data_IF_257157030920
#
_entry.id   IF_257157030920
#
_cell.length_a   1.000
_cell.length_b   1.000
_cell.length_c   1.000
_cell.angle_alpha   90.00
_cell.angle_beta   90.00
_cell.angle_gamma   90.00
#
_symmetry.space_group_name_H-M   'P 1'
#
loop_
_entity.id
_entity.type
_entity.pdbx_description
1 polymer ?
#
# COMPACT_ATOMS: atom_id res chain seq x y z
N UNK A 1 13.53 -18.67 -10.99
CA UNK A 1 11.94 -17.84 -10.17
C UNK A 1 11.57 -16.85 -10.77
N UNK A 2 10.12 -18.02 -10.79
CA UNK A 2 9.11 -17.41 -11.36
C UNK A 2 8.56 -15.47 -10.91
N UNK A 3 8.14 -14.53 -11.64
CA UNK A 3 8.01 -13.42 -11.21
C UNK A 3 6.98 -13.29 -9.87
N UNK A 4 6.07 -14.14 -10.00
CA UNK A 4 4.90 -14.40 -8.95
C UNK A 4 5.70 -15.13 -7.37
N UNK A 5 7.06 -15.62 -7.40
CA UNK A 5 7.58 -16.20 -6.04
C UNK A 5 8.12 -14.85 -5.39
N UNK A 6 8.40 -14.01 -5.93
CA UNK A 6 9.23 -12.48 -5.54
C UNK A 6 8.14 -12.04 -4.51
N UNK A 7 6.98 -12.05 -4.51
CA UNK A 7 5.42 -12.23 -3.84
C UNK A 7 5.20 -12.53 -2.82
N UNK A 8 6.32 -13.37 -2.28
CA UNK A 8 5.85 -14.07 -1.14
C UNK A 8 6.40 -13.45 0.27
N UNK A 9 7.28 -12.79 0.12
CA UNK A 9 7.25 -11.76 1.40
C UNK A 9 6.22 -11.03 2.07
N UNK A 10 5.57 -9.81 0.77
CA UNK A 10 4.69 -9.34 0.46
C UNK A 10 3.53 -9.99 1.03
N UNK A 11 3.32 -11.25 0.82
CA UNK A 11 2.16 -11.87 1.65
C UNK A 11 2.31 -12.28 2.88
N UNK A 12 3.04 -12.50 2.95
CA UNK A 12 3.45 -12.84 4.74
C UNK A 12 3.45 -11.62 5.70
N UNK A 13 3.74 -10.42 4.82
CA UNK A 13 3.68 -9.63 5.60
C UNK A 13 2.28 -8.60 5.52
N UNK A 14 1.34 -8.57 4.11
CA UNK A 14 0.22 -8.80 4.44
C UNK A 14 -0.78 -9.44 5.50
N UNK A 15 -0.39 -10.83 5.78
CA UNK A 15 -1.18 -11.48 6.66
C UNK A 15 -1.18 -10.86 7.70
N UNK A 16 0.09 -10.20 8.39
CA UNK A 16 0.42 -9.81 9.63
C UNK A 16 -0.07 -8.42 10.22
N UNK A 17 -0.74 -7.81 8.66
CA UNK A 17 -1.41 -6.27 8.46
C UNK A 17 -3.01 -6.78 8.57
N UNK A 18 -3.51 -7.67 8.00
CA UNK A 18 -4.45 -8.66 8.38
C UNK A 18 -4.59 -8.91 9.93
N UNK A 19 -3.79 -9.63 10.20
CA UNK A 19 -4.36 -10.03 12.07
C UNK A 19 -4.34 -8.69 12.59
N UNK A 20 -3.39 -7.48 12.21
CA UNK A 20 -3.59 -6.47 12.95
C UNK A 20 -5.23 -5.78 12.89
N UNK A 21 -5.32 -5.14 11.99
CA UNK A 21 -6.89 -5.55 10.84
C UNK A 21 -7.86 -6.45 12.30
N UNK A 22 -8.07 -7.77 12.36
CA UNK A 22 -8.57 -8.44 13.28
C UNK A 22 -8.56 -7.88 14.63
N UNK A 23 -7.56 -7.16 15.13
CA UNK A 23 -7.47 -7.36 16.67
C UNK A 23 -8.06 -6.07 17.06
N UNK A 24 -8.46 -5.28 15.79
CA UNK A 24 -9.29 -4.13 16.12
C UNK A 24 -10.52 -4.03 16.43
N UNK A 25 -11.02 -2.80 17.09
CA UNK A 25 -12.51 -2.49 17.29
C UNK A 25 -12.72 -1.43 16.49
N UNK A 26 -13.97 -0.58 15.86
CA UNK A 26 -14.16 0.31 15.16
C UNK A 26 -14.21 1.21 16.07
N UNK A 27 -14.02 1.79 17.00
CA UNK A 27 -13.33 2.66 17.70
C UNK A 27 -11.80 2.80 17.35
N UNK A 28 -11.11 1.90 17.23
CA UNK A 28 -9.47 2.14 16.79
C UNK A 28 -9.25 2.88 15.57
N UNK A 29 -10.23 2.86 14.68
CA UNK A 29 -10.04 3.78 13.03
C UNK A 29 -9.81 4.93 13.77
N UNK A 30 -10.43 6.01 14.57
CA UNK A 30 -10.44 7.23 14.81
C UNK A 30 -9.06 7.83 15.50
N UNK A 31 -8.00 6.74 16.22
CA UNK A 31 -6.86 6.78 16.73
C UNK A 31 -5.72 7.76 15.82
N UNK A 32 -5.32 8.90 16.57
CA UNK A 32 -4.48 9.38 15.92
C UNK A 32 -2.88 8.50 15.67
N UNK A 33 -2.89 8.45 14.61
CA UNK A 33 -1.41 7.52 14.35
C UNK A 33 0.14 8.80 14.31
N UNK A 34 -0.22 9.97 14.08
CA UNK A 34 0.72 10.75 13.60
C UNK A 34 0.41 12.27 14.48
N UNK A 35 1.42 12.96 14.24
CA UNK A 35 1.49 14.32 15.04
C UNK A 35 1.23 15.16 13.59
N UNK A 36 0.65 15.05 12.36
CA UNK A 36 -0.34 15.92 11.69
C UNK A 36 -1.41 15.35 11.74
N UNK A 37 -2.18 14.46 12.48
CA UNK A 37 -3.92 14.27 12.41
C UNK A 37 -3.81 12.91 12.08
N UNK A 38 -2.94 12.07 11.38
CA UNK A 38 -3.62 11.28 10.60
C UNK A 38 -3.82 10.17 11.14
N UNK A 39 -5.11 9.61 11.02
CA UNK A 39 -6.05 8.12 11.89
C UNK A 39 -5.43 6.72 11.31
N UNK A 40 -5.49 6.22 12.03
CA UNK A 40 -5.50 3.97 12.17
C UNK A 40 -6.12 4.33 10.85
N UNK A 41 -7.73 4.85 10.51
CA UNK A 41 -8.13 4.56 8.98
C UNK A 41 -7.73 4.86 7.69
N UNK A 42 -7.05 6.07 8.29
CA UNK A 42 -6.49 6.93 7.17
C UNK A 42 -4.73 5.91 6.74
N UNK A 43 -4.66 5.66 7.67
CA UNK A 43 -3.39 5.37 7.18
C UNK A 43 -3.43 3.65 6.70
N UNK A 44 -4.54 2.72 6.92
CA UNK A 44 -4.60 1.86 5.89
C UNK A 44 -5.25 1.52 4.96
N UNK A 45 -5.65 2.99 4.72
CA UNK A 45 -6.42 3.38 3.14
C UNK A 45 -5.26 3.99 2.69
N UNK A 46 -4.37 4.73 2.90
CA UNK A 46 -3.18 4.52 2.34
C UNK A 46 -2.45 3.52 1.32
N UNK A 47 -2.41 2.65 2.49
CA UNK A 47 -1.55 1.20 2.07
C UNK A 47 -2.37 0.66 0.60
N UNK A 48 -3.81 0.65 0.86
CA UNK A 48 -4.72 -0.14 -0.33
C UNK A 48 -4.18 1.44 -1.60
N UNK A 49 -4.33 2.51 -1.24
CA UNK A 49 -3.91 3.35 -2.70
C UNK A 49 -2.96 3.13 -3.29
N UNK A 50 -1.30 2.71 -1.93
CA UNK A 50 -0.50 2.76 -2.62
C UNK A 50 0.12 1.60 -3.33
N UNK A 51 -1.16 0.41 -3.23
CA UNK A 51 -0.65 -0.85 -3.70
C UNK A 51 -1.26 -0.66 -5.19
N UNK A 52 -2.41 -0.05 -5.18
CA UNK A 52 -3.13 0.44 -6.21
C UNK A 52 -2.20 0.69 -7.71
N UNK A 53 -1.57 2.06 -6.67
CA UNK A 53 -0.96 2.76 -7.87
C UNK A 53 0.32 2.33 -7.88
N UNK A 54 0.69 1.51 -7.33
CA UNK A 54 2.33 0.79 -7.85
C UNK A 54 1.58 -0.60 -8.65
N UNK A 55 0.84 -1.16 -8.59
CA UNK A 55 0.56 -2.02 -9.69
C UNK A 55 -0.35 -1.32 -11.06
N UNK A 56 -0.53 -0.46 -10.91
CA UNK A 56 -0.89 0.34 -11.55
C UNK A 56 0.25 1.10 -12.56
N UNK A 57 1.53 1.52 -12.57
CA UNK A 57 3.12 1.49 -12.76
C UNK A 57 2.91 0.25 -13.58
N UNK A 58 3.81 -0.66 -12.77
CA UNK A 58 4.15 -2.16 -13.21
C UNK A 58 2.68 -1.99 -14.81
N UNK A 59 1.99 -2.39 -14.34
CA UNK A 59 0.72 -2.54 -15.56
C UNK A 59 1.37 -1.41 -16.92
N UNK A 60 1.44 -0.77 -16.27
CA UNK A 60 1.83 0.75 -18.00
C UNK A 60 3.46 0.16 -18.25
N UNK A 61 4.29 0.13 -17.04
CA UNK A 61 5.85 -0.30 -17.99
C UNK A 61 5.35 -1.86 -18.77
N UNK A 62 5.24 -2.77 -18.30
CA UNK A 62 4.04 -3.86 -19.14
C UNK A 62 4.14 -3.51 -20.38
N UNK A 63 3.54 -2.61 -20.92
CA UNK A 63 2.57 -1.95 -21.84
C UNK A 63 3.69 -1.70 -22.87
N UNK A 64 4.86 -1.08 -22.24
CA UNK A 64 5.70 -0.20 -22.87
C UNK A 64 5.72 1.31 -22.59
N UNK A 65 4.60 1.10 -21.79
CA UNK A 65 4.86 3.09 -21.77
C UNK A 65 5.23 3.41 -20.68
N UNK A 66 6.22 4.88 -20.86
CA UNK A 66 6.81 5.46 -20.24
C UNK A 66 5.37 6.31 -19.25
N UNK A 67 5.40 5.97 -18.65
CA UNK A 67 4.40 7.10 -17.57
C UNK A 67 5.09 8.25 -17.50
N UNK A 68 4.52 9.08 -18.43
CA UNK A 68 4.41 10.42 -18.59
C UNK A 68 3.08 11.52 -17.98
N UNK A 69 3.52 11.26 -17.22
CA UNK A 69 2.40 12.06 -16.43
C UNK A 69 2.63 13.77 -16.51
N UNK A 70 1.74 14.13 -16.59
CA UNK A 70 1.13 15.32 -16.86
C UNK A 70 1.22 15.85 -15.42
N UNK A 71 1.32 17.50 -15.53
CA UNK A 71 1.45 18.33 -14.16
C UNK A 71 0.46 18.40 -13.39
N UNK A 72 -0.78 18.32 -13.98
CA UNK A 72 -2.18 18.36 -13.77
C UNK A 72 -2.56 16.71 -12.74
N UNK A 73 -1.79 15.84 -13.16
CA UNK A 73 -2.28 13.87 -12.52
C UNK A 73 -1.45 14.24 -11.41
N UNK A 74 -0.23 14.79 -12.00
CA UNK A 74 0.74 14.69 -10.56
C UNK A 74 0.19 15.46 -9.07
N UNK A 75 -0.19 16.74 -9.80
CA UNK A 75 -1.12 17.03 -8.78
C UNK A 75 -1.90 16.66 -8.07
N UNK A 76 -3.18 15.90 -8.89
CA UNK A 76 -3.99 14.87 -8.56
C UNK A 76 -3.72 13.85 -7.95
N UNK A 77 -3.02 13.16 -8.30
CA UNK A 77 -1.90 12.02 -7.57
C UNK A 77 -1.53 12.59 -5.75
N UNK A 78 -1.10 13.50 -6.23
CA UNK A 78 -0.18 14.05 -4.65
C UNK A 78 -1.59 14.65 -3.96
N UNK A 79 -2.48 15.24 -4.16
CA UNK A 79 -3.89 15.36 -3.59
C UNK A 79 -4.35 13.93 -2.89
N UNK A 80 -4.22 12.83 -3.83
CA UNK A 80 -5.22 11.56 -3.16
C UNK A 80 -4.44 11.06 -2.50
N UNK A 81 -3.09 11.39 -2.63
CA UNK A 81 -1.92 11.11 -0.92
C UNK A 81 -2.41 11.94 0.20
N UNK A 82 -2.66 12.95 -0.09
CA UNK A 82 -3.29 13.71 1.11
C UNK A 82 -4.92 13.74 1.48
N UNK A 83 -5.43 12.86 0.24
CA UNK A 83 -6.86 13.14 0.50
C UNK A 83 -7.66 12.33 1.87
N UNK A 84 -8.60 12.91 2.82
CA UNK A 84 -8.90 12.10 3.82
C UNK A 84 -9.56 10.72 3.45
N UNK A 85 -9.11 9.58 4.21
CA UNK A 85 -9.98 8.09 3.86
C UNK A 85 -11.64 8.57 3.16
N UNK A 86 -11.68 7.49 2.46
CA UNK A 86 -13.44 7.65 2.11
C UNK A 86 -14.27 7.35 3.36
N UNK A 87 -15.31 8.11 3.31
CA UNK A 87 -16.29 8.30 4.07
C UNK A 87 -16.99 7.13 4.23
N UNK A 88 -17.30 6.61 5.58
CA UNK A 88 -17.49 4.90 5.85
C UNK A 88 -16.85 3.92 5.49
N UNK A 89 -15.56 3.75 4.98
CA UNK A 89 -14.91 2.48 4.98
C UNK A 89 -14.50 2.39 6.44
N UNK A 90 -15.34 1.13 6.86
CA UNK A 90 -15.13 0.37 7.90
C UNK A 90 -13.94 -0.46 8.10
N UNK A 91 -13.61 -1.37 8.93
CA UNK A 91 -13.18 -2.27 9.22
C UNK A 91 -12.84 -3.58 8.42
N UNK A 92 -14.60 -3.73 8.07
CA UNK A 92 -14.56 -4.80 6.79
C UNK A 92 -13.98 -4.73 5.60
N UNK A 93 -14.70 -3.26 5.02
CA UNK A 93 -14.31 -2.82 4.25
C UNK A 93 -12.70 -2.73 3.39
N UNK A 94 -12.02 -2.06 4.57
CA UNK A 94 -10.38 -1.85 4.57
C UNK A 94 -10.19 -3.38 4.44
N UNK A 95 -10.43 -4.41 5.38
CA UNK A 95 -9.79 -5.55 5.06
C UNK A 95 -10.07 -6.01 3.48
N UNK A 96 -11.05 -5.88 2.48
CA UNK A 96 -11.67 -6.41 1.64
C UNK A 96 -10.72 -6.16 0.59
N UNK A 97 -10.62 -4.73 0.71
CA UNK A 97 -9.81 -3.83 -0.54
C UNK A 97 -8.03 -4.17 -0.35
N UNK A 98 -7.79 -4.51 0.89
CA UNK A 98 -6.49 -4.93 1.01
C UNK A 98 -5.86 -6.61 0.40
N UNK A 99 -6.89 -7.07 0.45
CA UNK A 99 -7.06 -8.33 0.06
C UNK A 99 -7.05 -8.73 -1.47
N UNK A 100 -8.03 -7.67 -1.65
CA UNK A 100 -8.00 -7.48 -3.73
C UNK A 100 -6.93 -6.65 -3.94
N UNK A 101 -6.86 -5.47 -3.45
CA UNK A 101 -5.31 -5.19 -3.87
C UNK A 101 -4.58 -6.01 -4.34
N UNK A 102 -3.69 -6.95 -2.95
CA UNK A 102 -2.97 -7.79 -3.29
C UNK A 102 -3.05 -8.84 -3.57
N UNK A 103 -4.38 -9.36 -4.25
CA UNK A 103 -4.63 -10.25 -5.34
C UNK A 103 -4.52 -9.71 -6.68
N UNK A 104 -5.14 -8.33 -7.15
CA UNK A 104 -4.86 -7.91 -8.10
C UNK A 104 -3.27 -7.88 -8.58
N UNK A 105 -2.03 -7.11 -7.65
CA UNK A 105 -1.09 -7.81 -8.10
C UNK A 105 -0.27 -8.60 -8.25
N UNK A 106 -0.97 -9.74 -7.37
CA UNK A 106 -0.35 -10.79 -7.79
C UNK A 106 -0.74 -11.24 -9.21
N UNK A 107 -2.28 -10.79 -9.56
CA UNK A 107 -2.06 -11.47 -11.03
C UNK A 107 -1.54 -10.92 -12.00
N UNK A 108 -1.30 -9.58 -11.90
CA UNK A 108 -0.48 -8.90 -12.88
C UNK A 108 1.18 -9.83 -12.29
N UNK A 109 1.62 -10.30 -11.16
CA UNK A 109 3.07 -10.99 -11.46
C UNK A 109 2.92 -12.65 -12.19
N UNK A 110 1.75 -12.97 -12.15
CA UNK A 110 1.45 -14.00 -13.14
C UNK A 110 1.50 -14.03 -14.10
N UNK A 111 1.56 -13.03 -14.94
CA UNK A 111 1.54 -12.53 -16.09
C UNK A 111 2.73 -12.27 -16.86
N UNK A 112 3.26 -12.05 -15.69
CA UNK A 112 5.14 -11.36 -16.19
C UNK A 112 6.09 -12.73 -16.62
N UNK A 113 6.67 -12.57 -17.27
CA UNK A 113 8.26 -12.97 -17.34
C UNK A 113 9.25 -12.40 -16.60
N UNK A 114 10.53 -13.33 -16.45
CA UNK A 114 11.23 -12.80 -15.94
C UNK A 114 12.25 -11.52 -16.34
N UNK A 115 12.14 -11.57 -17.91
CA UNK A 115 12.67 -10.00 -18.27
C UNK A 115 11.82 -9.09 -18.45
N UNK A 116 10.44 -8.98 -17.82
CA UNK A 116 10.08 -8.23 -17.41
C UNK A 116 10.25 -7.42 -16.30
N UNK A 117 10.60 -7.89 -15.00
CA UNK A 117 11.03 -7.75 -13.61
C UNK A 117 12.33 -6.48 -13.92
N UNK A 118 12.72 -6.61 -14.59
CA UNK A 118 14.17 -5.11 -15.02
C UNK A 118 13.26 -4.04 -16.01
N UNK A 119 11.87 -4.02 -16.23
CA UNK A 119 11.21 -2.88 -17.07
C UNK A 119 11.36 -1.65 -15.48
N UNK A 120 11.84 -0.30 -15.82
CA UNK A 120 11.59 0.89 -15.20
C UNK A 120 10.30 1.15 -15.14
N UNK A 121 10.16 1.46 -13.90
CA UNK A 121 8.48 1.92 -13.32
C UNK A 121 9.08 3.52 -12.91
N UNK A 122 8.52 4.42 -13.45
CA UNK A 122 7.97 5.39 -13.40
C UNK A 122 7.07 6.32 -12.10
N UNK A 123 7.07 6.80 -11.10
CA UNK A 123 6.27 7.56 -10.23
C UNK A 123 6.73 8.79 -10.05
N UNK A 124 5.72 9.62 -9.77
CA UNK A 124 6.47 10.81 -9.72
C UNK A 124 7.10 11.47 -8.43
N UNK A 125 7.32 11.18 -7.84
CA UNK A 125 7.82 11.02 -6.37
C UNK A 125 8.83 10.17 -6.22
N UNK A 126 8.95 9.56 -6.52
CA UNK A 126 10.17 8.19 -6.33
C UNK A 126 11.52 8.19 -7.25
N UNK A 127 11.97 8.26 -7.02
CA UNK A 127 13.22 7.32 -7.23
C UNK A 127 13.21 6.40 -8.68
N UNK A 128 14.14 6.37 -9.62
CA UNK A 128 13.58 5.55 -10.35
C UNK A 128 14.03 4.36 -10.14
N UNK A 129 12.79 3.05 -10.06
CA UNK A 129 13.16 1.97 -9.92
C UNK A 129 12.87 0.47 -11.59
N UNK A 130 12.96 -0.45 -10.83
CA UNK A 130 12.76 -1.76 -11.34
C UNK A 130 11.30 -1.99 -11.14
N UNK A 131 10.82 -2.78 -11.60
CA UNK A 131 9.67 -3.25 -10.96
C UNK A 131 10.03 -4.97 -9.85
N UNK A 132 10.82 -5.02 -10.28
CA UNK A 132 11.99 -5.73 -9.24
C UNK A 132 12.95 -5.31 -8.09
N UNK A 133 13.15 -3.94 -7.94
CA UNK A 133 13.12 -3.12 -7.10
C UNK A 133 12.30 -2.62 -6.14
N UNK A 134 10.95 -2.69 -6.81
CA UNK A 134 9.85 -2.02 -6.45
C UNK A 134 9.51 -3.11 -5.11
N UNK A 135 9.91 -4.30 -5.42
CA UNK A 135 9.32 -5.10 -3.77
C UNK A 135 10.08 -4.57 -2.69
N UNK A 136 11.22 -4.78 -2.10
CA UNK A 136 12.10 -4.24 -1.15
C UNK A 136 11.01 -3.23 -0.52
N UNK A 137 11.23 -2.07 -1.19
CA UNK A 137 10.05 -1.13 -1.28
C UNK A 137 8.77 -1.11 -0.33
N UNK A 138 8.20 -1.80 -1.06
CA UNK A 138 6.95 -2.42 -0.99
C UNK A 138 7.13 -2.70 0.95
N UNK A 139 7.44 -3.73 0.89
CA UNK A 139 8.02 -4.43 1.92
C UNK A 139 8.15 -3.57 3.24
N UNK A 140 9.06 -2.25 2.79
CA UNK A 140 9.81 -1.77 3.86
C UNK A 140 8.46 -0.37 4.33
N UNK A 141 7.67 -0.36 3.34
CA UNK A 141 6.84 1.15 3.42
C UNK A 141 5.77 0.29 4.06
N UNK A 142 4.91 -1.00 4.13
CA UNK A 142 4.29 -1.38 4.56
C UNK A 142 4.55 -1.82 5.98
N UNK A 143 5.86 -2.08 6.35
CA UNK A 143 6.59 -2.57 7.58
C UNK A 143 6.66 -1.50 8.46
N UNK A 144 7.13 -0.17 8.13
CA UNK A 144 7.14 0.99 8.77
C UNK A 144 5.33 1.41 9.08
N UNK A 145 4.76 1.62 8.25
CA UNK A 145 3.25 1.67 8.70
C UNK A 145 2.91 1.01 9.81
N UNK A 146 2.98 -0.41 9.64
CA UNK A 146 2.38 -1.46 10.59
C UNK A 146 2.98 -1.13 12.17
N UNK A 147 4.30 -0.98 11.96
CA UNK A 147 4.96 -0.41 13.78
C UNK A 147 4.58 0.42 13.99
N UNK A 148 3.89 1.95 13.26
CA UNK A 148 3.02 2.75 13.61
C UNK A 148 1.60 3.00 14.10
N UNK A 149 1.09 1.85 13.10
CA UNK A 149 -0.45 1.52 14.00
C UNK A 149 -0.12 1.25 15.11
N UNK A 150 0.98 -0.27 15.27
CA UNK A 150 0.96 -0.74 16.31
C UNK A 150 1.40 0.31 17.85
N UNK A 151 2.02 0.97 17.67
CA UNK A 151 2.68 2.01 18.64
C UNK A 151 1.51 2.68 18.94
N UNK A 152 0.58 3.56 17.85
CA UNK A 152 -0.36 4.29 18.22
C UNK A 152 -1.63 3.71 18.99
N UNK A 153 -2.02 2.04 18.88
CA UNK A 153 -3.20 1.08 18.86
C UNK A 153 -2.23 1.56 20.63
N UNK A 154 -1.60 0.72 20.95
CA UNK A 154 -0.91 0.21 22.42
C UNK A 154 -0.64 1.69 23.20
N UNK A 155 -0.72 2.50 22.54
CA UNK A 155 -0.47 4.04 23.43
C UNK A 155 -1.99 4.10 23.90
N UNK A 156 -2.70 4.26 23.13
CA UNK A 156 -3.98 4.54 23.19
C UNK A 156 -4.55 3.84 24.00
N UNK A 157 -4.34 2.22 24.08
CA UNK A 157 -5.13 1.30 25.02
C UNK A 157 -4.89 1.46 26.76
N UNK A 158 -3.36 1.82 26.81
CA UNK A 158 -2.70 2.24 27.93
C UNK A 158 -3.16 3.02 28.86
N UNK A 159 -3.96 4.71 27.67
CA UNK A 159 -4.29 5.30 28.47
C UNK A 159 -5.78 5.29 28.38
N UNK A 160 -6.44 4.18 28.39
CA UNK A 160 -8.19 3.91 28.64
C UNK A 160 -7.71 2.86 29.63
N UNK A 161 -6.59 2.36 30.10
CA UNK A 161 -6.21 0.94 31.30
C UNK A 161 -5.83 1.55 32.29
#
# INVERSE_FOLDING_TARGET
MAPADLLQPLEGQRAETLRLIESLMAGDLDVVVRGDGRTVQQLLCHLVDREHGINFAIRRALEGEVLHLSQEEREQISRSEAAPAPAGWDLLRIRTELVEARESLRQTFLLMREDDLDRAIRWPEWPARTIRTSIPYMLEHEDSHLDELRAAIDRERKLVS
#
